data_IF_261531483253
#
_entry.id   IF_261531483253
#
_cell.length_a   1.000
_cell.length_b   1.000
_cell.length_c   1.000
_cell.angle_alpha   90.00
_cell.angle_beta   90.00
_cell.angle_gamma   90.00
#
_symmetry.space_group_name_H-M   'P 1'
#
loop_
_entity.id
_entity.type
_entity.pdbx_description
1 polymer ?
#
# COMPACT_ATOMS: atom_id res chain seq x y z
N UNK A 1 -5.20 17.23 -3.67
CA UNK A 1 -3.70 16.79 -3.13
C UNK A 1 -2.85 17.34 -3.07
N UNK A 2 -2.15 17.83 -1.83
CA UNK A 2 -0.85 18.50 -2.10
C UNK A 2 0.21 17.35 -1.88
N UNK A 3 1.65 17.46 -2.98
CA UNK A 3 2.78 16.39 -2.30
C UNK A 3 2.82 15.61 -0.62
N UNK A 4 2.79 16.83 -0.40
CA UNK A 4 3.12 17.14 1.58
C UNK A 4 2.23 16.01 2.06
N UNK A 5 0.74 16.16 1.85
CA UNK A 5 -0.49 15.33 2.69
C UNK A 5 0.13 14.24 1.85
N UNK A 6 0.54 13.60 1.01
CA UNK A 6 0.77 12.10 0.58
C UNK A 6 1.86 11.33 0.98
N UNK A 7 2.89 12.38 1.39
CA UNK A 7 3.56 11.69 2.75
C UNK A 7 3.66 11.70 3.65
N UNK A 8 2.67 12.80 4.15
CA UNK A 8 2.29 12.08 5.14
C UNK A 8 1.60 10.97 6.07
N UNK A 9 0.56 10.96 4.79
CA UNK A 9 -0.16 9.36 4.87
C UNK A 9 1.09 8.61 4.68
N UNK A 10 1.67 8.46 4.19
CA UNK A 10 2.54 7.23 3.58
C UNK A 10 3.09 7.09 5.50
N UNK A 11 3.44 8.03 5.84
CA UNK A 11 4.33 8.02 6.74
C UNK A 11 3.60 7.47 8.30
N UNK A 12 2.47 7.91 8.17
CA UNK A 12 1.20 7.07 9.03
C UNK A 12 1.05 5.75 9.39
N UNK A 13 1.14 5.16 7.69
CA UNK A 13 0.53 3.76 7.44
C UNK A 13 1.71 3.37 8.27
N UNK A 14 3.10 3.42 7.69
CA UNK A 14 4.41 2.86 8.10
C UNK A 14 4.89 3.05 9.63
N UNK A 15 4.18 3.58 10.05
CA UNK A 15 4.48 3.91 11.31
C UNK A 15 3.17 2.81 12.40
N UNK A 16 2.10 2.78 11.96
CA UNK A 16 1.25 2.08 11.89
C UNK A 16 1.07 0.44 11.66
N UNK A 17 2.06 0.14 10.94
CA UNK A 17 2.55 -0.92 10.22
C UNK A 17 4.15 -1.56 10.76
N UNK A 18 4.49 -0.82 11.59
CA UNK A 18 6.23 -0.28 12.51
C UNK A 18 6.26 -2.48 12.97
N UNK A 19 7.29 -2.99 12.31
CA UNK A 19 7.77 -4.65 12.53
C UNK A 19 6.78 -5.23 11.78
N UNK A 20 5.83 -5.28 10.96
CA UNK A 20 5.21 -6.06 10.31
C UNK A 20 5.87 -6.34 9.11
N UNK A 21 5.50 -7.60 8.39
CA UNK A 21 6.42 -7.63 7.05
C UNK A 21 5.42 -7.04 5.96
N UNK A 22 5.89 -5.83 5.52
CA UNK A 22 5.36 -5.66 4.24
C UNK A 22 5.51 -6.08 2.99
N UNK A 23 4.35 -5.97 2.23
CA UNK A 23 4.12 -6.72 0.98
C UNK A 23 3.74 -5.85 -0.29
N UNK A 24 4.53 -5.32 -1.41
CA UNK A 24 3.56 -4.88 -2.49
C UNK A 24 3.09 -6.15 -3.19
N UNK A 25 1.34 -6.39 -3.45
CA UNK A 25 0.92 -6.79 -4.12
C UNK A 25 0.66 -6.63 -5.69
N UNK A 26 1.40 -7.42 -6.35
CA UNK A 26 1.71 -7.63 -7.55
C UNK A 26 0.37 -8.69 -8.43
N UNK A 27 0.33 -8.53 -9.93
CA UNK A 27 -0.74 -9.62 -10.32
C UNK A 27 -0.70 -10.95 -9.95
N UNK A 28 0.32 -11.13 -9.89
CA UNK A 28 0.33 -12.63 -9.54
C UNK A 28 1.01 -13.39 -8.14
N UNK A 29 1.80 -12.39 -7.19
CA UNK A 29 2.17 -12.55 -6.24
C UNK A 29 2.28 -11.68 -5.06
N UNK A 30 2.98 -11.41 -3.91
CA UNK A 30 3.31 -10.32 -3.64
C UNK A 30 4.88 -10.40 -2.92
N UNK A 31 5.45 -9.34 -3.13
CA UNK A 31 6.77 -9.44 -3.15
C UNK A 31 7.16 -8.97 -1.76
N UNK A 32 8.31 -8.77 -1.08
CA UNK A 32 8.36 -8.27 0.24
C UNK A 32 9.09 -7.40 -0.11
N UNK A 33 8.82 -6.15 0.80
CA UNK A 33 9.53 -4.65 0.22
C UNK A 33 9.34 -4.04 1.58
N UNK A 34 10.70 -2.60 1.45
CA UNK A 34 10.66 -2.40 2.95
C UNK A 34 10.37 -0.72 3.05
N UNK A 35 10.61 -0.51 4.41
CA UNK A 35 9.50 1.09 4.28
C UNK A 35 10.46 2.33 3.65
N UNK A 36 11.87 1.53 3.44
CA UNK A 36 12.70 3.07 2.38
C UNK A 36 12.27 3.02 1.00
N UNK A 37 11.78 1.43 0.41
CA UNK A 37 11.22 1.64 -1.12
C UNK A 37 10.15 1.56 -1.28
N UNK A 38 9.01 1.80 -0.48
CA UNK A 38 8.31 2.60 -0.34
C UNK A 38 7.79 3.66 -0.41
N UNK A 39 8.96 4.54 0.69
CA UNK A 39 9.10 6.44 1.07
C UNK A 39 9.61 6.43 -0.84
N UNK A 40 10.90 5.92 -1.37
CA UNK A 40 11.08 5.79 -2.70
C UNK A 40 10.36 5.73 -3.86
N UNK A 41 9.18 4.92 -3.71
CA UNK A 41 7.93 5.22 -4.93
C UNK A 41 7.15 6.01 -4.50
N UNK A 42 6.72 6.33 -3.26
CA UNK A 42 5.84 7.37 -3.17
C UNK A 42 6.07 8.39 -3.55
N UNK A 43 7.62 9.07 -3.54
CA UNK A 43 8.32 10.64 -3.95
C UNK A 43 7.76 9.93 -5.85
N UNK A 44 7.15 9.11 -6.24
CA UNK A 44 7.01 9.18 -8.03
C UNK A 44 5.69 9.45 -7.90
N UNK A 45 4.99 9.37 -6.90
CA UNK A 45 3.47 9.02 -6.96
C UNK A 45 3.35 10.41 -6.71
N UNK A 46 1.93 10.74 -7.48
CA UNK A 46 0.96 11.90 -7.22
C UNK A 46 -0.10 12.08 -6.37
N UNK A 47 -0.75 10.74 -6.41
CA UNK A 47 -1.59 10.90 -4.95
C UNK A 47 -1.04 8.99 -3.80
N UNK A 48 -2.11 9.44 -2.62
CA UNK A 48 -2.11 8.04 -1.97
C UNK A 48 -3.37 8.18 -1.60
N UNK A 49 -3.97 6.53 -1.09
CA UNK A 49 -4.98 6.79 -0.18
C UNK A 49 -4.37 5.15 0.34
N UNK A 50 -5.41 5.15 1.58
CA UNK A 50 -5.69 4.09 2.25
C UNK A 50 -6.53 3.51 2.36
N UNK A 51 -6.91 1.68 2.59
CA UNK A 51 -8.03 1.18 1.61
C UNK A 51 -8.50 0.09 3.01
N UNK A 52 -9.64 0.02 3.36
CA UNK A 52 -10.08 -1.23 4.28
C UNK A 52 -10.50 -2.35 3.83
N UNK A 53 -9.28 -3.07 4.55
CA UNK A 53 -9.49 -4.24 3.64
C UNK A 53 -9.61 -5.49 4.68
N UNK A 54 -10.75 -4.73 6.04
CA UNK A 54 -11.00 -5.90 7.30
C UNK A 54 -11.78 -6.87 6.96
N UNK A 55 -12.58 -7.16 5.65
CA UNK A 55 -13.66 -7.62 5.21
C UNK A 55 -12.44 -9.16 4.49
N UNK A 56 -12.02 -8.95 3.94
CA UNK A 56 -10.82 -10.03 3.64
C UNK A 56 -10.58 -11.52 4.65
N UNK A 57 -10.45 -12.33 3.82
CA UNK A 57 -10.14 -13.75 4.73
C UNK A 57 -9.02 -13.41 5.75
N UNK A 58 -7.70 -12.92 4.82
CA UNK A 58 -6.60 -12.98 5.51
C UNK A 58 -6.68 -11.56 7.19
N UNK A 59 -7.46 -10.81 6.35
CA UNK A 59 -7.58 -10.04 7.97
C UNK A 59 -8.37 -10.23 9.12
N UNK A 60 -9.50 -11.20 8.79
CA UNK A 60 -10.56 -11.59 9.52
C UNK A 60 -9.78 -13.33 10.23
N UNK A 61 -9.40 -13.84 9.71
CA UNK A 61 -7.94 -14.67 9.94
C UNK A 61 -7.12 -14.54 11.11
N UNK A 62 -7.11 -12.69 11.04
CA UNK A 62 -5.61 -12.07 11.67
C UNK A 62 -4.27 -12.56 11.51
N UNK A 63 -4.30 -12.66 9.87
CA UNK A 63 -2.87 -12.58 9.66
C UNK A 63 -2.50 -11.33 8.94
N UNK A 64 -3.57 -10.42 8.42
CA UNK A 64 -3.36 -9.13 7.52
C UNK A 64 -3.73 -8.02 8.39
N UNK A 65 -2.69 -6.71 8.81
CA UNK A 65 -3.01 -5.62 9.08
C UNK A 65 -4.55 -5.26 8.14
N UNK A 66 -5.38 -4.49 8.58
CA UNK A 66 -7.14 -4.42 8.10
C UNK A 66 -6.89 -3.41 7.54
N UNK A 67 -5.80 -2.71 7.12
CA UNK A 67 -5.72 -1.10 6.22
C UNK A 67 -4.36 -1.56 5.48
N UNK A 68 -4.77 -1.45 4.05
CA UNK A 68 -3.70 -0.75 2.66
C UNK A 68 -3.17 0.07 2.52
N UNK A 69 -2.41 0.45 1.65
CA UNK A 69 -1.68 1.44 1.13
C UNK A 69 -1.23 1.42 -0.19
N UNK A 70 -2.40 2.66 -0.73
CA UNK A 70 -2.07 2.45 -2.06
C UNK A 70 -1.59 4.10 -2.80
N UNK A 71 -0.45 4.09 -3.45
CA UNK A 71 0.33 5.03 -4.47
C UNK A 71 -0.26 4.51 -6.34
N UNK A 72 -0.16 6.21 -6.44
CA UNK A 72 -0.85 5.85 -7.96
C UNK A 72 -0.25 7.30 -8.52
N UNK A 73 -0.13 6.82 -9.97
CA UNK A 73 0.26 8.32 -10.58
C UNK A 73 -0.75 8.36 -12.30
N UNK A 74 -1.01 9.63 -12.24
CA UNK A 74 -2.10 9.50 -13.85
C UNK A 74 -3.65 9.61 -12.54
N UNK A 75 -4.97 9.59 -13.40
CA UNK A 75 -5.88 9.40 -13.26
C UNK A 75 -6.71 8.41 -12.33
N UNK A 76 -6.61 8.78 -10.70
CA UNK A 76 -7.44 7.56 -10.09
C UNK A 76 -8.29 6.65 -10.82
N UNK A 77 -9.18 7.11 -11.62
CA UNK A 77 -10.70 6.62 -11.76
C UNK A 77 -9.87 5.96 -13.11
N UNK A 78 -8.93 6.13 -14.22
CA UNK A 78 -8.21 5.46 -14.89
C UNK A 78 -7.09 4.33 -14.58
N UNK A 79 -6.61 4.59 -13.22
CA UNK A 79 -5.37 3.57 -12.48
C UNK A 79 -5.73 2.03 -12.25
N UNK A 80 -7.47 2.37 -12.20
CA UNK A 80 -8.15 0.67 -11.93
C UNK A 80 -8.26 0.57 -13.21
N UNK A 81 -8.76 0.81 -14.41
CA UNK A 81 -9.31 0.15 -15.46
C UNK A 81 -8.52 0.10 -16.61
N UNK A 82 -7.17 0.00 -16.48
CA UNK A 82 -6.24 -0.62 -17.59
C UNK A 82 -5.54 0.41 -18.64
N UNK A 83 -5.60 1.60 -18.33
CA UNK A 83 -5.06 3.08 -19.16
C UNK A 83 -3.40 2.40 -19.05
N UNK A 84 -2.98 2.88 -20.25
CA UNK A 84 -1.11 2.95 -20.00
C UNK A 84 -0.78 4.14 -19.24
N UNK A 85 -1.08 5.17 -18.99
CA UNK A 85 -0.61 6.40 -18.04
C UNK A 85 -0.93 6.42 -16.77
N UNK A 86 -1.93 5.42 -16.54
CA UNK A 86 -2.41 5.68 -14.95
C UNK A 86 -1.91 4.54 -14.15
N UNK A 87 -0.86 4.15 -13.32
CA UNK A 87 -1.31 2.80 -12.34
C UNK A 87 -1.42 2.92 -11.15
N UNK A 88 -1.80 2.22 -10.08
CA UNK A 88 -1.81 1.96 -8.97
C UNK A 88 -0.41 0.93 -8.29
N UNK A 89 -0.21 1.07 -7.06
CA UNK A 89 0.63 -0.01 -6.20
C UNK A 89 0.17 -0.06 -5.23
N UNK A 90 -0.13 -1.23 -4.60
CA UNK A 90 -1.00 -1.81 -3.58
C UNK A 90 -0.06 -2.35 -2.38
N UNK A 91 0.65 -2.05 -1.57
CA UNK A 91 1.04 -2.60 -0.25
C UNK A 91 0.05 -2.97 1.24
N UNK A 92 0.74 -3.89 1.27
CA UNK A 92 -0.34 -4.64 2.59
C UNK A 92 1.04 -5.13 3.88
N UNK A 93 0.64 -4.68 4.86
CA UNK A 93 1.16 -5.28 6.07
C UNK A 93 0.94 -6.47 6.94
N UNK A 94 1.91 -7.60 6.70
CA UNK A 94 1.03 -8.94 7.45
C UNK A 94 1.62 -9.30 9.17
N UNK A 95 0.94 -9.58 9.84
CA UNK A 95 1.50 -10.27 11.51
C UNK A 95 2.28 -11.24 10.77
N UNK A 96 3.47 -10.95 11.88
CA UNK A 96 4.22 -12.42 11.51
C UNK A 96 3.63 -13.19 11.99
N UNK A 97 3.20 -14.57 11.22
CA UNK A 97 3.25 -15.65 11.91
C UNK A 97 4.27 -15.65 12.93
N UNK A 98 3.48 -16.15 14.82
CA UNK A 98 4.18 -16.41 15.29
C UNK A 98 4.80 -18.10 15.10
N UNK A 99 6.21 -18.34 14.91
CA UNK A 99 6.62 -19.21 14.93
C UNK A 99 6.59 -20.02 15.75
#
# INVERSE_FOLDING_TARGET
MTVATSIETVQQWLNQTDGLRLVQATSNEGKLITSNEILALAERCEWVETDDISDTPYAKDGYLYPISLELGWGNPDDAYTTSNNAKVLFFNAYYQKAS
#
